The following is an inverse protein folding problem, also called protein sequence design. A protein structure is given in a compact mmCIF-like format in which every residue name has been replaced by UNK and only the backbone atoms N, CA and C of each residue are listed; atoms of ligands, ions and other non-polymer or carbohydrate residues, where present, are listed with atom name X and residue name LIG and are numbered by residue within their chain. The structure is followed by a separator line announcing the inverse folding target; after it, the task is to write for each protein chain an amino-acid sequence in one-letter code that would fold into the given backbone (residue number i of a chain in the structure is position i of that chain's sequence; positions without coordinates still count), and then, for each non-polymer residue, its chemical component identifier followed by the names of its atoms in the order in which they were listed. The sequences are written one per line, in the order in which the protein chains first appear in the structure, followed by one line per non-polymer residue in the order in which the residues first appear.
data_IF_147331700738
#
_entry.id   IF_147331700738
#
_cell.length_a   1.000
_cell.length_b   1.000
_cell.length_c   1.000
_cell.angle_alpha   90.00
_cell.angle_beta   90.00
_cell.angle_gamma   90.00
#
_symmetry.space_group_name_H-M   'P 1'
#
loop_
_entity.id
_entity.type
_entity.pdbx_description
1 polymer ?
#
# COMPACT_ATOMS: atom_id res chain seq x y z
N UNK A 1 -26.97 -38.49 -48.68
CA UNK A 1 -27.32 -37.35 -48.56
C UNK A 1 -27.06 -37.32 -46.73
N UNK A 2 -27.13 -38.40 -46.01
CA UNK A 2 -26.78 -38.65 -44.90
C UNK A 2 -25.46 -38.41 -44.19
N UNK A 3 -24.50 -38.88 -45.11
CA UNK A 3 -22.67 -39.12 -44.37
C UNK A 3 -22.44 -37.88 -44.49
N UNK A 4 -23.33 -36.67 -45.41
CA UNK A 4 -22.41 -35.40 -45.42
C UNK A 4 -22.66 -34.84 -44.25
N UNK A 5 -24.51 -35.04 -43.39
CA UNK A 5 -24.17 -34.27 -42.58
C UNK A 5 -23.50 -34.47 -40.75
N UNK A 6 -23.67 -36.31 -40.96
CA UNK A 6 -22.78 -36.67 -39.76
C UNK A 6 -21.74 -36.04 -40.00
N UNK A 7 -20.72 -36.61 -41.00
CA UNK A 7 -19.14 -35.74 -40.88
C UNK A 7 -18.96 -34.27 -40.41
N UNK A 8 -20.84 -33.21 -40.71
CA UNK A 8 -20.01 -31.61 -40.54
C UNK A 8 -20.41 -32.05 -39.02
N UNK A 9 -21.07 -32.59 -38.77
CA UNK A 9 -21.57 -32.63 -36.64
C UNK A 9 -20.21 -32.96 -36.03
N UNK A 10 -19.72 -34.04 -36.17
CA UNK A 10 -18.65 -34.25 -35.86
C UNK A 10 -17.69 -33.16 -35.83
N UNK A 11 -17.39 -32.71 -37.12
CA UNK A 11 -16.53 -31.35 -37.19
C UNK A 11 -16.87 -30.35 -36.60
N UNK A 12 -18.12 -30.22 -36.48
CA UNK A 12 -18.97 -29.12 -35.16
C UNK A 12 -18.23 -29.26 -33.82
N UNK A 13 -18.60 -31.11 -33.02
CA UNK A 13 -18.17 -30.94 -32.38
C UNK A 13 -16.72 -31.09 -31.84
N UNK A 14 -15.97 -31.56 -32.41
CA UNK A 14 -14.52 -30.92 -32.35
C UNK A 14 -14.18 -29.73 -32.13
N UNK A 15 -15.00 -28.06 -32.71
CA UNK A 15 -14.95 -26.82 -32.57
C UNK A 15 -15.33 -26.31 -31.36
N UNK A 16 -16.69 -26.79 -31.07
CA UNK A 16 -17.61 -26.56 -29.46
C UNK A 16 -17.02 -26.85 -28.45
N UNK A 17 -16.60 -28.39 -28.25
CA UNK A 17 -16.07 -28.70 -26.61
C UNK A 17 -15.13 -28.30 -26.37
N UNK A 18 -13.56 -27.34 -27.30
CA UNK A 18 -12.63 -26.66 -26.78
C UNK A 18 -13.09 -25.24 -26.51
N UNK A 19 -14.00 -24.74 -27.52
CA UNK A 19 -14.45 -23.17 -27.09
C UNK A 19 -15.69 -23.67 -25.53
N UNK A 20 -16.61 -24.99 -25.33
CA UNK A 20 -16.78 -24.81 -23.94
C UNK A 20 -15.94 -24.98 -22.74
N UNK A 21 -14.69 -25.82 -22.92
CA UNK A 21 -13.60 -26.13 -21.97
C UNK A 21 -12.69 -24.35 -21.94
N UNK A 22 -12.33 -23.98 -22.71
CA UNK A 22 -12.01 -22.60 -22.16
C UNK A 22 -12.94 -21.62 -21.68
N UNK A 23 -14.23 -21.60 -22.57
CA UNK A 23 -15.45 -21.08 -21.31
C UNK A 23 -15.12 -21.43 -20.21
N UNK A 24 -15.25 -22.63 -19.42
CA UNK A 24 -15.67 -23.07 -18.10
C UNK A 24 -14.19 -22.81 -17.54
N UNK A 25 -13.12 -23.06 -18.32
CA UNK A 25 -12.08 -22.44 -17.42
C UNK A 25 -11.44 -20.78 -17.06
N UNK A 26 -12.32 -20.15 -18.16
CA UNK A 26 -12.37 -18.73 -17.76
C UNK A 26 -13.57 -18.15 -16.82
N UNK A 27 -14.85 -19.16 -16.45
CA UNK A 27 -15.44 -18.94 -15.42
C UNK A 27 -15.00 -19.36 -14.11
N UNK A 28 -14.21 -20.33 -14.08
CA UNK A 28 -13.35 -21.32 -12.74
C UNK A 28 -12.51 -20.17 -12.46
N UNK A 29 -11.56 -19.55 -13.73
CA UNK A 29 -10.85 -18.12 -13.05
C UNK A 29 -11.48 -16.97 -12.14
N UNK A 30 -12.22 -16.78 -12.83
CA UNK A 30 -13.31 -15.52 -12.87
C UNK A 30 -14.01 -15.28 -11.42
N UNK A 31 -14.04 -16.71 -10.79
CA UNK A 31 -15.10 -16.89 -9.71
C UNK A 31 -14.08 -17.14 -8.63
N UNK A 32 -12.56 -17.38 -8.66
CA UNK A 32 -11.65 -17.69 -7.91
C UNK A 32 -10.95 -15.97 -7.50
N UNK A 33 -11.02 -15.05 -8.89
CA UNK A 33 -10.90 -13.74 -8.30
C UNK A 33 -11.34 -12.95 -7.42
N UNK A 34 -12.89 -13.52 -8.09
CA UNK A 34 -14.46 -12.37 -7.35
C UNK A 34 -14.47 -12.86 -6.20
N UNK A 35 -14.08 -14.47 -5.52
CA UNK A 35 -13.49 -15.21 -3.76
C UNK A 35 -12.35 -14.49 -3.42
N UNK A 36 -11.34 -13.93 -4.07
CA UNK A 36 -10.50 -13.37 -3.28
C UNK A 36 -10.66 -11.99 -3.27
N UNK A 37 -11.41 -11.22 -4.09
CA UNK A 37 -11.88 -9.30 -3.66
C UNK A 37 -13.09 -9.33 -2.92
N UNK A 38 -13.99 -10.63 -2.69
CA UNK A 38 -14.95 -10.54 -1.38
C UNK A 38 -14.12 -10.50 -0.33
N UNK A 39 -13.09 -11.48 -0.09
CA UNK A 39 -12.21 -11.75 1.29
C UNK A 39 -11.26 -10.31 1.59
N UNK A 40 -10.83 -9.84 0.70
CA UNK A 40 -9.60 -8.57 0.37
C UNK A 40 -10.03 -7.58 0.64
N UNK A 41 -11.48 -7.30 0.70
CA UNK A 41 -12.43 -5.76 0.57
C UNK A 41 -13.01 -6.11 2.18
N UNK A 42 -13.46 -6.79 2.67
CA UNK A 42 -13.42 -7.26 4.35
C UNK A 42 -12.00 -6.29 5.17
N UNK A 43 -10.93 -7.00 4.53
CA UNK A 43 -9.61 -6.88 5.61
C UNK A 43 -9.58 -5.17 4.91
N UNK A 44 -9.61 -4.83 3.94
CA UNK A 44 -9.53 -3.06 3.73
C UNK A 44 -10.82 -2.87 4.16
N UNK A 45 -11.89 -2.78 4.03
CA UNK A 45 -12.96 -2.28 5.00
C UNK A 45 -12.09 -1.74 6.84
N UNK A 46 -11.81 -3.07 6.97
CA UNK A 46 -11.58 -3.03 8.61
C UNK A 46 -9.99 -1.40 8.45
N UNK A 47 -9.09 -1.98 7.94
CA UNK A 47 -7.92 -1.06 7.95
C UNK A 47 -8.23 0.45 8.13
N UNK A 48 -9.07 0.73 6.52
CA UNK A 48 -9.75 1.82 6.40
C UNK A 48 -10.44 2.71 7.47
N UNK A 49 -10.99 1.85 8.38
CA UNK A 49 -12.21 2.18 9.52
C UNK A 49 -10.76 2.74 10.27
N UNK A 50 -9.98 1.67 10.67
CA UNK A 50 -8.39 2.14 11.86
C UNK A 50 -7.92 3.89 11.14
N UNK A 51 -7.58 3.61 9.92
CA UNK A 51 -7.03 5.03 9.60
C UNK A 51 -7.91 5.91 9.64
N UNK A 52 -9.57 5.81 8.94
CA UNK A 52 -10.04 7.48 9.39
C UNK A 52 -10.43 7.88 11.00
N UNK A 53 -10.38 6.87 11.90
CA UNK A 53 -10.88 6.97 13.07
C UNK A 53 -9.82 6.86 13.90
N UNK A 54 -8.28 6.99 13.18
CA UNK A 54 -7.19 7.24 13.99
C UNK A 54 -6.82 6.59 15.55
N UNK A 55 -7.46 5.26 15.29
CA UNK A 55 -7.07 4.62 16.11
C UNK A 55 -6.37 3.52 16.03
N UNK A 56 -5.85 2.40 17.02
CA UNK A 56 -4.99 1.22 17.00
C UNK A 56 -6.19 0.42 16.88
N UNK A 57 -6.40 -1.21 15.95
CA UNK A 57 -6.87 -1.97 16.44
C UNK A 57 -6.84 -2.87 17.79
N UNK A 58 -8.08 -3.63 17.95
CA UNK A 58 -7.81 -4.82 18.79
C UNK A 58 -7.07 -5.84 18.20
N UNK A 59 -6.72 -6.86 19.17
CA UNK A 59 -6.11 -8.04 18.77
C UNK A 59 -6.92 -8.71 17.95
N UNK A 60 -8.36 -9.11 18.16
CA UNK A 60 -9.69 -10.15 17.73
C UNK A 60 -9.33 -9.45 15.80
N UNK A 61 -9.55 -7.94 15.94
CA UNK A 61 -9.94 -7.14 14.51
C UNK A 61 -8.54 -7.59 13.84
N UNK A 62 -7.66 -7.44 14.17
CA UNK A 62 -6.44 -7.82 13.42
C UNK A 62 -6.27 -8.99 12.92
N UNK A 63 -6.57 -10.00 14.14
CA UNK A 63 -6.74 -11.29 13.86
C UNK A 63 -7.58 -11.67 12.50
N UNK A 64 -8.92 -11.19 12.45
CA UNK A 64 -9.96 -10.95 11.47
C UNK A 64 -9.19 -10.77 10.52
N UNK A 65 -8.80 -9.70 10.46
CA UNK A 65 -8.41 -8.98 9.05
C UNK A 65 -7.08 -9.86 8.38
N UNK A 66 -6.41 -10.43 8.96
CA UNK A 66 -5.23 -11.40 8.78
C UNK A 66 -5.87 -12.26 8.29
N UNK A 67 -7.13 -12.96 8.76
CA UNK A 67 -7.97 -14.28 8.16
C UNK A 67 -8.13 -13.90 6.77
N UNK A 68 -8.76 -12.97 7.09
CA UNK A 68 -9.29 -12.59 5.25
C UNK A 68 -8.27 -11.84 4.16
N UNK A 69 -7.39 -11.29 4.59
CA UNK A 69 -6.29 -11.12 3.55
C UNK A 69 -5.67 -12.25 3.13
N UNK A 70 -5.17 -13.28 4.22
CA UNK A 70 -4.43 -14.55 4.14
C UNK A 70 -5.34 -15.54 3.13
N UNK A 71 -6.87 -15.76 3.29
CA UNK A 71 -7.69 -15.93 2.38
C UNK A 71 -7.67 -15.70 1.27
N UNK A 72 -7.86 -14.37 0.50
CA UNK A 72 -7.69 -13.87 -0.63
C UNK A 72 -6.46 -14.09 -0.94
N UNK A 73 -5.32 -14.33 -0.66
CA UNK A 73 -3.95 -14.48 -0.95
C UNK A 73 -3.67 -16.41 -0.98
N UNK A 74 -4.58 -17.20 -0.61
CA UNK A 74 -4.92 -18.68 -0.99
C UNK A 74 -5.56 -18.50 -2.23
N UNK A 75 -6.60 -17.61 -2.71
CA UNK A 75 -7.52 -17.88 -4.31
C UNK A 75 -6.52 -16.87 -5.01
N UNK A 76 -5.20 -15.85 -4.76
CA UNK A 76 -4.81 -15.15 -6.08
C UNK A 76 -3.27 -14.97 -5.35
N UNK A 77 -1.81 -16.23 -5.27
CA UNK A 77 -1.09 -15.77 -4.38
C UNK A 77 -0.34 -15.08 -4.77
N UNK A 78 0.14 -14.25 -6.16
CA UNK A 78 0.73 -13.84 -7.08
C UNK A 78 0.29 -12.32 -7.15
N UNK A 79 -0.78 -12.36 -6.21
CA UNK A 79 -1.88 -10.64 -6.34
C UNK A 79 -1.17 -9.48 -5.39
N UNK A 80 -0.46 -8.74 -5.84
CA UNK A 80 0.70 -7.69 -4.72
C UNK A 80 -0.47 -7.25 -4.32
N UNK A 81 -1.56 -6.19 -4.49
CA UNK A 81 -2.14 -5.72 -3.69
C UNK A 81 -3.16 -6.53 -2.44
N UNK A 82 -2.88 -7.70 -2.41
CA UNK A 82 -3.14 -8.19 -1.23
C UNK A 82 -2.04 -8.81 0.15
N UNK A 83 -0.55 -9.20 -0.77
CA UNK A 83 0.39 -9.14 -0.22
C UNK A 83 0.68 -7.35 0.60
N UNK A 84 0.44 -6.64 -0.11
CA UNK A 84 0.89 -5.60 0.53
C UNK A 84 -0.66 -4.72 1.55
N UNK A 85 -1.67 -5.48 1.25
CA UNK A 85 -3.09 -5.30 2.33
C UNK A 85 -2.36 -5.87 3.60
N UNK A 86 -1.80 -7.26 3.60
CA UNK A 86 -2.04 -8.49 4.27
C UNK A 86 -0.45 -7.91 5.50
N UNK A 87 0.68 -7.00 4.74
CA UNK A 87 1.89 -6.38 5.53
C UNK A 87 1.30 -5.31 6.13
N UNK A 88 0.53 -4.61 5.33
CA UNK A 88 -0.44 -3.56 6.40
C UNK A 88 -1.07 -3.58 7.47
N UNK A 89 -1.69 -5.06 7.37
CA UNK A 89 -2.58 -5.58 8.72
C UNK A 89 -1.42 -5.63 9.66
N UNK A 90 -0.05 -6.40 9.01
CA UNK A 90 0.51 -6.94 9.93
C UNK A 90 1.35 -5.96 10.35
N UNK A 91 1.75 -4.52 9.59
CA UNK A 91 1.97 -3.61 10.76
C UNK A 91 1.64 -3.43 11.57
N UNK A 92 0.16 -2.96 11.28
CA UNK A 92 -0.95 -2.48 12.47
C UNK A 92 -0.87 -3.70 13.71
N UNK A 93 -0.63 -4.74 13.61
CA UNK A 93 -0.65 -5.83 14.89
C UNK A 93 1.04 -5.67 15.04
N UNK A 94 1.65 -5.09 14.74
CA UNK A 94 3.05 -4.79 15.42
C UNK A 94 2.95 -3.59 16.43
N UNK A 95 2.13 -2.38 15.34
CA UNK A 95 1.49 -1.24 16.53
C UNK A 95 1.25 -1.19 17.89
N UNK A 96 0.45 -2.25 17.83
CA UNK A 96 -0.07 -2.98 19.53
C UNK A 96 0.98 -2.83 20.36
N UNK A 97 2.08 -2.95 19.82
CA UNK A 97 3.46 -3.70 20.55
C UNK A 97 4.36 -2.24 20.39
N UNK A 98 4.19 -1.38 19.85
CA UNK A 98 5.30 -0.01 19.70
C UNK A 98 5.91 0.14 21.05
N UNK A 99 7.47 0.47 20.29
CA UNK A 99 8.02 1.31 21.04
C UNK A 99 9.02 -0.15 22.36
N UNK A 100 8.22 -1.66 22.06
CA UNK A 100 8.61 -2.99 22.40
C UNK A 100 9.37 -3.91 21.40
N UNK A 101 10.51 -4.25 21.86
CA UNK A 101 11.53 -5.02 20.84
C UNK A 101 10.43 -6.20 20.66
N UNK A 102 9.92 -6.65 20.21
CA UNK A 102 8.55 -6.79 19.65
C UNK A 102 7.65 -6.71 18.91
N UNK A 103 8.25 -5.51 18.40
CA UNK A 103 7.74 -4.67 17.71
C UNK A 103 8.30 -4.91 16.00
N UNK A 104 9.44 -4.97 16.17
CA UNK A 104 10.58 -5.28 14.77
C UNK A 104 10.23 -6.66 14.59
N UNK A 105 9.97 -7.72 15.66
CA UNK A 105 9.89 -9.10 15.13
C UNK A 105 8.60 -9.61 14.54
N UNK A 106 7.61 -8.83 15.11
CA UNK A 106 6.00 -8.71 14.78
C UNK A 106 6.05 -8.17 13.26
N UNK A 107 6.92 -7.21 12.69
CA UNK A 107 6.68 -6.55 11.22
C UNK A 107 7.95 -7.02 10.45
N UNK A 108 8.54 -8.17 10.50
CA UNK A 108 9.13 -8.61 9.68
C UNK A 108 8.46 -9.20 8.83
N UNK A 109 7.54 -10.00 8.61
CA UNK A 109 6.81 -10.67 7.41
C UNK A 109 6.21 -9.01 6.85
N UNK A 110 6.15 -8.29 7.09
CA UNK A 110 5.11 -6.80 6.75
C UNK A 110 6.47 -6.28 5.39
N UNK A 111 7.66 -6.24 5.80
CA UNK A 111 8.58 -5.48 5.35
C UNK A 111 8.89 -6.64 4.27
N UNK A 112 9.02 -8.11 4.48
CA UNK A 112 9.28 -9.11 3.13
C UNK A 112 8.16 -9.07 2.61
N UNK A 113 6.54 -8.83 2.35
CA UNK A 113 5.97 -8.62 1.48
C UNK A 113 5.91 -7.37 1.09
N UNK A 114 6.20 -6.63 1.91
CA UNK A 114 6.60 -5.20 0.80
C UNK A 114 7.65 -5.51 -0.07
N UNK A 115 9.02 -5.80 0.32
CA UNK A 115 9.93 -5.63 -0.99
C UNK A 115 9.46 -6.88 -1.92
N UNK A 116 8.93 -7.96 -1.89
CA UNK A 116 8.33 -8.72 -2.72
C UNK A 116 7.14 -8.15 -3.78
N UNK A 117 6.31 -7.02 -3.34
CA UNK A 117 5.38 -6.63 -4.36
C UNK A 117 6.55 -5.56 -4.81
N UNK A 118 7.26 -4.97 -4.16
CA UNK A 118 8.44 -4.45 -5.15
C UNK A 118 9.13 -4.76 -6.17
N UNK A 119 9.32 -5.78 -5.74
CA UNK A 119 10.38 -7.32 -6.92
C UNK A 119 8.89 -7.16 -8.17
N UNK A 120 7.64 -7.34 -7.47
CA UNK A 120 6.73 -8.06 -8.56
C UNK A 120 6.34 -6.27 -9.58
N UNK A 121 5.87 -5.64 -9.07
CA UNK A 121 5.32 -4.52 -9.04
C UNK A 121 6.73 -3.43 -9.04
N UNK A 122 7.42 -2.91 -9.23
CA UNK A 122 8.87 -2.01 -9.35
C UNK A 122 8.50 -0.23 -9.45
N UNK A 123 7.61 -0.37 -9.76
CA UNK A 123 6.45 0.98 -10.11
C UNK A 123 5.83 1.31 -9.00
N UNK A 124 5.13 0.63 -8.16
CA UNK A 124 4.29 0.52 -7.26
C UNK A 124 4.29 1.33 -6.02
N UNK A 125 3.53 2.37 -5.83
CA UNK A 125 4.75 3.90 -5.11
C UNK A 125 3.66 3.21 -3.34
N UNK A 126 2.48 2.55 -3.34
CA UNK A 126 2.06 2.41 -1.59
C UNK A 126 2.68 1.15 -1.32
N UNK A 127 3.40 0.39 -2.12
CA UNK A 127 4.61 -0.69 -1.44
C UNK A 127 5.58 -0.02 -0.81
N UNK A 128 6.79 1.05 -1.95
CA UNK A 128 7.75 1.73 -1.69
C UNK A 128 7.29 2.72 0.08
N UNK A 129 6.11 3.46 -0.51
CA UNK A 129 5.51 4.18 1.03
C UNK A 129 5.55 3.82 2.41
N UNK A 130 4.87 2.29 1.72
CA UNK A 130 4.35 1.81 3.53
C UNK A 130 6.11 1.10 3.59
N UNK A 131 6.94 0.60 3.03
CA UNK A 131 8.24 -0.34 3.43
C UNK A 131 8.51 0.84 3.91
N UNK A 132 8.86 2.59 3.24
CA UNK A 132 9.40 3.41 4.39
C UNK A 132 8.98 3.78 5.57
N UNK A 133 7.73 3.61 6.04
CA UNK A 133 7.29 3.79 7.35
C UNK A 133 7.52 2.62 8.07
N UNK A 134 7.36 1.50 7.87
CA UNK A 134 7.64 0.58 8.83
C UNK A 134 8.84 0.59 9.10
N UNK A 135 9.74 0.78 8.15
CA UNK A 135 11.10 0.80 8.29
C UNK A 135 11.61 2.49 9.49
N UNK A 136 10.60 3.44 8.88
CA UNK A 136 10.73 4.52 9.86
C UNK A 136 10.96 4.43 11.59
N UNK A 137 9.59 3.09 11.21
CA UNK A 137 8.93 2.62 12.78
C UNK A 137 9.67 1.59 13.64
N UNK A 138 10.39 1.12 12.78
CA UNK A 138 11.74 -0.02 13.24
C UNK A 138 12.99 0.78 13.44
N UNK A 139 12.83 2.07 13.27
CA UNK A 139 14.41 2.70 13.39
C UNK A 139 15.09 3.03 12.72
N UNK A 140 14.81 1.98 11.65
CA UNK A 140 15.57 1.39 10.50
C UNK A 140 15.94 2.34 9.31
N UNK A 141 17.00 3.43 9.49
CA UNK A 141 17.10 4.56 8.62
C UNK A 141 18.03 4.49 7.61
N UNK A 142 18.39 3.17 7.15
CA UNK A 142 19.43 2.33 6.32
C UNK A 142 19.23 3.22 4.52
N UNK A 143 20.42 2.84 3.93
CA UNK A 143 19.91 2.96 2.24
C UNK A 143 18.43 2.20 1.81
N UNK A 144 17.80 1.39 2.09
CA UNK A 144 16.32 0.79 1.75
C UNK A 144 15.27 1.87 2.12
N UNK A 145 15.28 2.30 3.65
CA UNK A 145 14.81 3.26 3.68
C UNK A 145 14.59 4.84 2.71
N UNK A 146 15.55 5.35 2.79
CA UNK A 146 15.98 6.34 2.02
C UNK A 146 15.69 5.84 0.36
N UNK A 147 15.63 5.40 0.01
CA UNK A 147 15.26 4.56 -1.45
C UNK A 147 13.78 4.27 -1.74
N UNK A 148 13.18 3.67 -0.46
CA UNK A 148 12.06 3.38 -0.24
C UNK A 148 11.00 5.21 -0.50
N UNK A 149 11.72 5.65 0.65
CA UNK A 149 10.88 7.53 -0.25
C UNK A 149 11.03 8.02 -1.11
N UNK A 150 11.83 8.08 -2.27
CA UNK A 150 12.96 7.98 -3.04
C UNK A 150 11.66 7.82 -4.19
N UNK A 151 11.61 6.41 -4.15
CA UNK A 151 10.55 5.38 -5.41
C UNK A 151 9.20 5.72 -4.63
N UNK A 152 8.49 5.86 -3.81
CA UNK A 152 7.74 6.08 -3.24
C UNK A 152 7.24 7.45 -3.93
N UNK A 153 8.55 8.87 -3.54
CA UNK A 153 7.92 10.07 -4.28
C UNK A 153 8.07 9.66 -5.92
N UNK A 154 8.68 9.47 -6.51
CA UNK A 154 9.34 9.21 -7.61
C UNK A 154 7.41 8.60 -8.89
N UNK A 155 6.91 7.68 -7.69
CA UNK A 155 6.10 6.52 -8.98
C UNK A 155 4.85 6.93 -8.68
N UNK A 156 4.38 8.00 -7.21
CA UNK A 156 3.31 8.08 -6.61
C UNK A 156 3.37 9.94 -5.71
N UNK A 157 3.99 11.10 -6.96
CA UNK A 157 3.67 12.39 -6.50
C UNK A 157 2.88 12.78 -6.18
N UNK A 158 1.23 11.99 -6.45
CA UNK A 158 0.25 12.75 -7.00
C UNK A 158 -0.54 11.99 -6.34
N UNK A 159 -0.39 10.89 -5.52
CA UNK A 159 -1.46 9.94 -4.82
C UNK A 159 -1.39 10.06 -3.45
N UNK A 160 -2.69 10.74 -3.01
CA UNK A 160 -2.68 11.73 -1.74
C UNK A 160 -2.27 10.45 -1.09
N UNK A 161 -2.60 9.12 -0.65
CA UNK A 161 -2.39 8.05 0.68
C UNK A 161 -0.77 8.27 0.75
N UNK A 162 -0.17 7.74 -0.97
CA UNK A 162 1.54 7.95 -1.19
C UNK A 162 1.93 9.13 -0.19
N UNK A 163 1.41 10.19 -0.53
CA UNK A 163 1.89 11.54 -0.08
C UNK A 163 2.07 11.58 1.24
N UNK A 164 0.59 11.30 2.23
CA UNK A 164 0.32 11.38 3.80
C UNK A 164 1.79 10.32 4.08
N UNK A 165 1.63 9.02 3.66
CA UNK A 165 2.46 7.83 4.31
C UNK A 165 3.90 8.38 4.13
N UNK A 166 4.37 8.62 2.84
CA UNK A 166 5.74 9.14 2.72
C UNK A 166 5.94 10.31 3.63
N UNK A 167 5.37 11.53 3.94
CA UNK A 167 5.38 12.61 5.12
C UNK A 167 5.49 11.93 6.47
N UNK A 168 4.57 11.31 6.69
CA UNK A 168 4.93 10.36 8.15
C UNK A 168 5.95 9.73 7.91
N UNK A 169 6.55 9.05 7.10
CA UNK A 169 7.87 8.01 7.47
C UNK A 169 9.28 9.10 7.44
N UNK A 170 9.21 10.35 6.56
CA UNK A 170 10.59 11.28 6.22
C UNK A 170 10.56 12.31 7.36
N UNK A 171 9.00 12.46 7.76
CA UNK A 171 9.35 13.05 9.12
C UNK A 171 9.47 12.43 9.98
N UNK A 172 9.56 11.10 10.64
CA UNK A 172 9.59 10.59 11.62
C UNK A 172 11.37 10.48 11.69
N UNK A 173 12.06 10.00 10.45
CA UNK A 173 13.57 10.07 10.31
C UNK A 173 14.30 11.15 10.04
N UNK A 174 13.12 12.23 9.72
CA UNK A 174 13.68 13.51 9.90
C UNK A 174 15.58 13.91 9.69
N UNK A 175 16.21 13.78 10.38
CA UNK A 175 17.28 14.01 11.11
C UNK A 175 18.16 13.36 10.08
N UNK A 176 17.78 11.64 9.52
CA UNK A 176 18.76 11.06 8.56
C UNK A 176 18.63 11.15 7.52
N UNK A 177 17.24 11.78 6.87
CA UNK A 177 17.49 12.45 5.80
C UNK A 177 18.93 13.08 5.26
N UNK A 178 19.16 12.16 3.65
CA UNK A 178 19.97 13.32 2.44
C UNK A 178 19.42 14.43 2.28
N UNK A 179 19.76 15.51 1.43
CA UNK A 179 20.04 16.51 0.92
C UNK A 179 18.52 15.87 -0.14
N UNK A 180 18.79 14.98 -1.00
CA UNK A 180 17.80 14.99 -1.70
C UNK A 180 16.17 14.39 -1.82
N UNK A 181 16.74 13.68 -0.46
CA UNK A 181 15.56 12.80 -0.03
C UNK A 181 14.63 14.12 0.52
N UNK A 182 15.17 14.75 1.54
CA UNK A 182 14.75 15.67 2.40
C UNK A 182 14.14 16.89 1.54
N UNK A 183 14.55 17.25 0.23
CA UNK A 183 14.01 18.27 -0.53
C UNK A 183 13.15 17.67 -1.58
N UNK A 184 12.82 16.15 -1.89
CA UNK A 184 11.63 15.51 -2.39
C UNK A 184 10.69 15.39 -1.22
N UNK A 185 10.97 15.15 0.08
CA UNK A 185 9.83 15.16 0.77
C UNK A 185 9.04 16.85 1.27
N UNK A 186 9.93 17.91 1.34
CA UNK A 186 8.89 18.92 1.14
C UNK A 186 8.41 18.78 -0.34
N UNK A 187 8.88 19.00 -1.19
CA UNK A 187 8.31 18.98 -2.61
C UNK A 187 6.51 18.10 -2.47
N UNK A 188 6.87 16.82 -2.00
CA UNK A 188 5.60 16.35 -1.37
C UNK A 188 4.44 16.61 -0.31
N UNK A 189 5.37 17.38 0.39
CA UNK A 189 4.17 18.40 1.54
C UNK A 189 3.78 19.26 0.82
N UNK A 190 4.67 19.92 0.16
CA UNK A 190 4.31 21.28 -0.65
C UNK A 190 2.71 21.05 -1.62
N UNK A 191 2.71 19.45 -2.47
CA UNK A 191 1.87 18.91 -3.18
C UNK A 191 1.23 18.88 -2.68
N UNK A 192 0.80 18.14 -1.19
CA UNK A 192 -0.21 17.67 -0.78
C UNK A 192 -0.98 18.60 -0.12
N UNK A 193 -0.26 20.22 0.40
CA UNK A 193 -0.73 21.14 0.94
C UNK A 193 -1.83 21.89 0.01
N UNK A 194 -1.74 21.68 -1.47
CA UNK A 194 -2.76 21.78 -2.74
C UNK A 194 -4.09 21.37 -2.41
N UNK A 195 -3.76 19.87 -2.36
CA UNK A 195 -4.91 19.20 -2.56
C UNK A 195 -5.70 18.31 -0.96
N UNK A 196 -4.88 18.39 0.11
CA UNK A 196 -5.30 17.65 1.03
C UNK A 196 -4.74 18.25 2.75
N UNK A 197 -4.93 19.72 2.66
CA UNK A 197 -4.11 20.70 3.56
C UNK A 197 -4.10 20.30 4.72
N UNK A 198 -5.39 19.84 5.43
CA UNK A 198 -5.48 19.28 6.87
C UNK A 198 -4.91 18.32 6.92
N UNK A 199 -4.67 17.21 6.06
CA UNK A 199 -4.10 16.27 6.67
C UNK A 199 -2.28 15.91 6.86
N UNK A 200 -1.87 16.86 5.63
CA UNK A 200 -0.58 17.23 5.41
C UNK A 200 -0.15 18.31 7.06
N UNK A 201 -1.18 19.30 7.31
CA UNK A 201 -0.91 20.08 8.49
C UNK A 201 -1.08 18.96 9.66
N UNK A 202 -1.88 17.96 9.97
CA UNK A 202 -1.96 17.43 10.93
C UNK A 202 -1.12 16.34 11.01
N UNK A 203 -0.27 15.83 10.12
CA UNK A 203 0.80 14.89 9.97
C UNK A 203 2.36 15.79 10.56
N UNK A 204 2.24 16.87 9.84
CA UNK A 204 3.54 17.66 9.88
C UNK A 204 3.25 18.42 11.21
N UNK A 205 2.47 18.57 12.04
CA UNK A 205 2.53 19.26 13.00
C UNK A 205 2.39 18.33 14.53
N UNK A 206 1.71 17.13 14.29
CA UNK A 206 2.25 15.99 15.09
C UNK A 206 4.03 15.60 15.07
N UNK A 207 4.63 15.53 14.38
CA UNK A 207 5.56 15.15 14.25
C UNK A 207 6.62 16.67 14.70
N UNK A 208 5.90 18.15 14.68
CA UNK A 208 6.87 19.21 15.77
C UNK A 208 7.68 19.55 14.53
N UNK A 209 7.64 19.04 13.44
CA UNK A 209 8.64 19.76 12.67
C UNK A 209 8.61 20.95 11.18
N UNK A 210 7.28 21.43 12.08
CA UNK A 210 6.69 22.64 10.89
C UNK A 210 7.51 23.45 10.87
N UNK A 211 8.20 24.06 11.25
CA UNK A 211 9.40 25.09 12.08
C UNK A 211 10.61 24.83 10.90
N UNK A 212 10.79 23.66 10.97
CA UNK A 212 11.42 23.15 10.01
C UNK A 212 11.71 23.04 8.33
N UNK A 213 10.46 22.44 8.15
CA UNK A 213 9.50 22.36 6.87
C UNK A 213 9.30 23.75 5.77
N UNK A 214 8.96 24.81 7.05
CA UNK A 214 8.87 25.92 6.41
C UNK A 214 9.86 27.10 6.12
N UNK A 215 10.91 26.39 6.77
CA UNK A 215 12.26 26.86 6.61
C UNK A 215 12.77 26.96 5.00
N UNK A 216 11.69 25.49 4.27
CA UNK A 216 12.50 24.95 3.05
C UNK A 216 11.20 25.63 1.96
N UNK A 217 10.28 26.02 2.27
CA UNK A 217 9.32 26.80 1.35
C UNK A 217 9.28 28.09 0.56
N UNK A 218 8.98 27.87 -0.68
CA UNK A 218 9.19 29.49 -0.90
C UNK A 218 7.08 29.92 -0.46
N UNK A 219 7.89 31.41 -0.54
CA UNK A 219 6.35 32.16 0.12
C UNK A 219 5.16 32.11 -1.26
N UNK A 220 3.94 31.17 -0.97
CA UNK A 220 3.04 31.75 -1.66
C UNK A 220 1.77 31.70 -0.67
N UNK A 221 0.45 31.62 -1.23
CA UNK A 221 -0.79 31.50 -0.27
C UNK A 221 -1.11 30.31 0.41
N UNK A 222 -0.78 28.96 -0.24
CA UNK A 222 -0.91 27.78 0.67
C UNK A 222 0.27 27.46 1.72
N UNK A 223 1.51 28.16 1.49
CA UNK A 223 2.90 28.21 2.39
C UNK A 223 2.24 28.99 3.07
N UNK A 224 2.24 30.54 3.45
CA UNK A 224 1.95 30.96 3.86
C UNK A 224 0.80 30.89 4.67
N UNK A 225 -0.39 30.42 4.29
CA UNK A 225 -1.11 30.11 5.27
C UNK A 225 -0.94 28.66 6.23
N UNK A 226 -0.52 27.64 5.63
CA UNK A 226 0.46 26.65 6.52
C UNK A 226 1.29 26.78 7.19
N UNK A 227 2.20 27.97 6.97
CA UNK A 227 3.72 28.59 7.76
C UNK A 227 2.91 29.75 8.68
N UNK A 228 2.43 30.37 8.65
CA UNK A 228 1.36 31.35 9.28
C UNK A 228 2.77 32.82 9.03
N UNK A 229 2.96 33.42 7.98
CA UNK A 229 3.58 34.55 7.46
C UNK A 229 2.89 34.76 6.81
#
# INVERSE_FOLDING_TARGET
MEFSVVIRDKKRLYIVVPIVFIALMGIIQSAKFAVADIQAYKARYLLSQWEKQQRLPTETEVEYALDKVSSALNWAPSNTEYMDLKAHVLTYQGLLYWGKASFVELTDEAVGLYLRSTEIRPKWPYAWARLALVKAHRGEFDELYLQALLRANEYGPWEPNVQKTVVDAGLYGWEKLDKVTRMGLIDTIQRGLSFQFKAMDDIVSRHKRKAFVCGYFKVNKKTSRFCGW
#
